data_IF_226220751223
#
_entry.id   IF_226220751223
#
_cell.length_a   1.000
_cell.length_b   1.000
_cell.length_c   1.000
_cell.angle_alpha   90.00
_cell.angle_beta   90.00
_cell.angle_gamma   90.00
#
_symmetry.space_group_name_H-M   'P 1'
#
loop_
_entity.id
_entity.type
_entity.pdbx_description
1 polymer ?
#
# COMPACT_ATOMS: atom_id res chain seq x y z
N UNK A 1 -24.77 0.52 -7.63
CA UNK A 1 -24.08 2.47 -8.24
C UNK A 1 -22.62 1.86 -8.86
N UNK A 2 -22.61 2.26 -10.10
CA UNK A 2 -21.30 1.68 -10.56
C UNK A 2 -20.18 2.16 -10.45
N UNK A 3 -19.21 1.31 -9.40
CA UNK A 3 -17.79 2.18 -9.73
C UNK A 3 -17.19 2.17 -11.26
N UNK A 4 -15.95 2.89 -11.77
CA UNK A 4 -15.30 2.43 -12.67
C UNK A 4 -13.44 2.97 -12.48
N UNK A 5 -12.77 2.49 -13.16
CA UNK A 5 -11.63 2.71 -13.09
C UNK A 5 -10.95 3.53 -14.34
N UNK A 6 -10.59 4.70 -13.71
CA UNK A 6 -9.14 5.89 -13.97
C UNK A 6 -7.91 5.19 -14.11
N UNK A 7 -7.74 5.58 -15.22
CA UNK A 7 -6.25 5.43 -15.37
C UNK A 7 -5.58 6.41 -15.20
N UNK A 8 -4.93 6.56 -14.02
CA UNK A 8 -3.34 7.49 -13.35
C UNK A 8 -2.40 7.41 -14.16
N UNK A 9 -1.38 5.89 -13.80
CA UNK A 9 -0.11 5.77 -14.40
C UNK A 9 0.10 4.58 -14.76
N UNK A 10 0.76 4.15 -16.16
CA UNK A 10 0.87 2.73 -16.55
C UNK A 10 2.41 2.85 -16.80
N UNK A 11 3.69 1.82 -16.30
CA UNK A 11 4.72 1.45 -16.78
C UNK A 11 5.05 -0.12 -16.64
N UNK A 12 5.75 -0.32 -17.29
CA UNK A 12 6.52 -2.12 -16.65
C UNK A 12 6.68 -2.45 -15.43
N UNK A 13 6.55 -1.56 -14.54
CA UNK A 13 7.22 -1.12 -13.60
C UNK A 13 6.14 -1.29 -12.14
N UNK A 14 4.79 -0.64 -12.49
CA UNK A 14 3.96 0.04 -11.78
C UNK A 14 2.62 0.22 -12.62
N UNK A 15 1.61 0.10 -12.21
CA UNK A 15 0.42 0.36 -13.11
C UNK A 15 -0.83 0.84 -11.68
N UNK A 16 -1.44 2.36 -11.97
CA UNK A 16 -1.76 2.74 -10.78
C UNK A 16 -3.42 3.22 -11.99
N UNK A 17 -4.30 2.53 -11.17
CA UNK A 17 -6.06 3.13 -11.13
C UNK A 17 -6.60 3.63 -10.01
N UNK A 18 -7.32 4.63 -10.38
CA UNK A 18 -8.29 5.23 -9.22
C UNK A 18 -9.44 4.58 -9.64
N UNK A 19 -10.11 4.43 -8.12
CA UNK A 19 -11.33 3.68 -8.17
C UNK A 19 -12.16 4.95 -7.96
N UNK A 20 -13.25 5.45 -9.26
CA UNK A 20 -14.32 6.29 -8.59
C UNK A 20 -15.72 5.66 -8.34
N UNK A 21 -16.09 6.26 -7.48
CA UNK A 21 -17.35 5.50 -6.86
C UNK A 21 -17.90 6.42 -5.30
N UNK A 22 -18.87 5.67 -4.99
CA UNK A 22 -19.26 6.55 -3.46
C UNK A 22 -18.89 5.87 -2.39
N UNK A 23 -17.68 6.55 -2.48
CA UNK A 23 -16.64 6.31 -0.99
C UNK A 23 -16.37 7.81 -0.51
N UNK A 24 -16.35 7.38 0.96
CA UNK A 24 -15.58 8.58 1.74
C UNK A 24 -13.86 8.49 1.19
N UNK A 25 -13.58 7.49 0.90
CA UNK A 25 -11.75 7.44 0.99
C UNK A 25 -11.63 7.29 -0.48
N UNK A 26 -10.18 7.83 -1.14
CA UNK A 26 -9.73 8.10 -2.17
C UNK A 26 -8.46 6.32 -2.02
N UNK A 27 -9.31 5.75 -3.43
CA UNK A 27 -9.05 4.02 -3.86
C UNK A 27 -8.32 4.02 -5.04
N UNK A 28 -7.18 3.10 -4.83
CA UNK A 28 -6.29 3.03 -5.63
C UNK A 28 -6.45 1.66 -6.17
N UNK A 29 -6.66 0.76 -7.15
CA UNK A 29 -5.77 -0.17 -7.11
C UNK A 29 -3.93 -0.16 -8.34
N UNK A 30 -3.26 -0.91 -7.55
CA UNK A 30 -2.16 -0.63 -8.24
C UNK A 30 -1.32 -1.90 -7.85
N UNK A 31 -0.98 -2.33 -9.44
CA UNK A 31 -0.12 -3.54 -9.52
C UNK A 31 1.16 -3.15 -10.17
N UNK A 32 2.20 -3.98 -9.38
CA UNK A 32 3.88 -4.33 -9.83
C UNK A 32 4.46 -5.58 -9.68
N UNK A 33 5.40 -5.66 -10.91
CA UNK A 33 5.74 -7.15 -10.90
C UNK A 33 5.83 -8.13 -9.63
N UNK A 34 6.16 -7.42 -8.50
CA UNK A 34 5.58 -7.89 -7.21
C UNK A 34 4.46 -8.55 -6.71
N UNK A 35 3.02 -7.67 -6.84
CA UNK A 35 1.99 -8.31 -6.54
C UNK A 35 1.31 -9.40 -7.77
N UNK A 36 2.01 -8.49 -9.29
CA UNK A 36 1.88 -9.95 -10.47
C UNK A 36 2.01 -10.90 -10.09
N UNK A 37 3.18 -11.08 -9.40
CA UNK A 37 4.55 -12.60 -9.36
C UNK A 37 3.05 -13.11 -7.94
N UNK A 38 2.99 -12.63 -7.05
CA UNK A 38 2.60 -13.17 -5.88
C UNK A 38 1.31 -13.95 -6.53
N UNK A 39 0.10 -13.02 -7.13
CA UNK A 39 -1.00 -13.65 -7.77
C UNK A 39 -0.65 -14.95 -8.69
N UNK A 40 0.23 -14.87 -9.63
CA UNK A 40 0.13 -15.74 -10.61
C UNK A 40 1.33 -17.25 -10.18
N UNK A 41 2.06 -17.24 -9.52
CA UNK A 41 3.30 -17.99 -8.82
C UNK A 41 2.92 -18.35 -7.46
N UNK A 42 2.60 -19.81 -7.31
CA UNK A 42 1.44 -19.87 -5.89
C UNK A 42 2.92 -20.85 -4.65
N UNK A 43 4.19 -20.71 -5.43
CA UNK A 43 5.13 -21.18 -4.75
C UNK A 43 5.71 -20.03 -4.31
N UNK A 44 5.16 -18.87 -4.49
CA UNK A 44 5.70 -17.42 -3.50
C UNK A 44 5.08 -17.93 -2.72
N UNK A 45 5.90 -18.18 -1.35
CA UNK A 45 5.36 -18.55 0.03
C UNK A 45 6.32 -17.88 1.23
N UNK A 46 6.27 -17.90 2.40
CA UNK A 46 6.89 -17.28 3.34
C UNK A 46 7.75 -15.82 3.05
N UNK A 47 8.85 -15.90 3.93
CA UNK A 47 9.56 -14.32 3.80
C UNK A 47 9.43 -13.94 2.44
N UNK A 48 9.68 -15.02 1.64
CA UNK A 48 9.77 -14.58 0.26
C UNK A 48 8.10 -13.56 -0.64
N UNK A 49 7.28 -14.26 0.07
CA UNK A 49 5.76 -13.59 -0.01
C UNK A 49 5.68 -12.18 0.72
N UNK A 50 6.24 -12.20 1.76
CA UNK A 50 6.02 -11.16 2.63
C UNK A 50 7.44 -9.52 1.92
N UNK A 51 8.56 -10.19 1.95
CA UNK A 51 9.13 -9.31 1.00
C UNK A 51 9.04 -8.75 -0.08
N UNK A 52 7.74 -9.39 -0.92
CA UNK A 52 7.29 -9.03 -2.19
C UNK A 52 5.98 -7.89 -1.89
N UNK A 53 5.26 -8.20 -1.12
CA UNK A 53 4.08 -7.67 -0.67
C UNK A 53 4.83 -5.91 -0.05
N UNK A 54 5.97 -6.22 1.10
CA UNK A 54 6.28 -4.83 1.41
C UNK A 54 7.23 -3.95 0.33
N UNK A 55 7.62 -4.60 -0.75
CA UNK A 55 8.41 -4.12 -1.48
C UNK A 55 6.91 -3.09 -3.03
N UNK A 56 5.71 -4.11 -2.99
CA UNK A 56 5.02 -3.31 -3.49
C UNK A 56 4.23 -2.68 -2.57
N UNK A 57 3.98 -2.29 -1.28
CA UNK A 57 3.75 -1.72 -0.81
C UNK A 57 4.28 -0.15 -0.56
N UNK A 58 5.96 0.08 -1.09
CA UNK A 58 7.07 0.71 -0.50
C UNK A 58 6.97 1.59 -1.93
N UNK A 59 6.84 0.72 -3.47
CA UNK A 59 6.57 1.05 -4.39
C UNK A 59 4.97 2.14 -4.66
N UNK A 60 3.95 1.36 -4.19
CA UNK A 60 2.68 1.91 -4.21
C UNK A 60 2.88 3.19 -3.39
N UNK A 61 3.37 3.40 -2.25
CA UNK A 61 3.46 4.86 -1.90
C UNK A 61 4.37 5.52 -2.68
N UNK A 62 5.35 5.62 -3.51
CA UNK A 62 5.87 6.42 -4.41
C UNK A 62 5.22 6.43 -5.63
N UNK A 63 4.36 6.05 -5.74
CA UNK A 63 3.46 6.06 -7.60
C UNK A 63 2.10 6.60 -7.40
N UNK A 64 1.49 6.44 -6.38
CA UNK A 64 0.29 7.41 -5.97
C UNK A 64 0.07 8.96 -6.12
N UNK A 65 -0.67 9.65 -6.95
CA UNK A 65 -0.78 11.24 -6.97
C UNK A 65 -0.64 12.11 -5.43
N UNK A 66 -0.87 11.19 -4.90
CA UNK A 66 -0.63 12.42 -3.28
C UNK A 66 0.66 11.84 -2.95
N UNK A 67 1.50 11.50 -3.11
CA UNK A 67 3.03 10.76 -2.29
C UNK A 67 4.24 11.78 -2.06
N UNK A 68 4.31 13.28 -2.83
CA UNK A 68 4.64 14.58 -2.58
C UNK A 68 4.09 14.91 -1.21
N UNK A 69 2.71 15.48 -1.73
CA UNK A 69 1.91 15.90 -0.44
C UNK A 69 1.87 14.83 1.14
N UNK A 70 1.93 13.48 1.05
CA UNK A 70 2.23 12.81 1.94
C UNK A 70 3.76 13.02 2.72
N UNK A 71 4.80 12.70 2.10
CA UNK A 71 5.69 13.04 2.13
C UNK A 71 6.43 14.31 2.85
N UNK A 72 5.52 14.98 2.87
CA UNK A 72 5.91 16.93 3.54
C UNK A 72 4.43 16.54 5.05
N UNK A 73 4.14 15.85 5.02
CA UNK A 73 3.37 15.50 6.39
C UNK A 73 4.62 15.01 7.60
N UNK A 74 4.64 15.84 9.00
CA UNK A 74 5.46 15.68 9.59
C UNK A 74 5.30 13.60 10.02
N UNK A 75 6.43 13.24 10.44
CA UNK A 75 6.15 11.57 10.47
C UNK A 75 4.90 11.54 11.77
N UNK A 76 5.30 12.13 12.93
CA UNK A 76 4.11 12.13 14.36
C UNK A 76 3.40 12.74 14.05
N UNK A 77 2.33 13.25 12.94
CA UNK A 77 1.11 13.25 13.25
C UNK A 77 0.75 11.96 11.89
N UNK A 78 1.78 11.24 11.84
CA UNK A 78 1.12 9.58 10.79
C UNK A 78 0.38 9.02 11.84
N UNK A 79 -0.32 8.07 11.88
CA UNK A 79 -0.80 7.40 11.96
C UNK A 79 -0.96 5.40 11.69
N UNK A 80 -0.18 4.82 11.69
CA UNK A 80 -0.47 3.46 10.77
C UNK A 80 -1.82 2.98 11.60
N UNK A 81 -2.48 2.32 10.89
CA UNK A 81 -3.66 1.46 11.56
C UNK A 81 -3.19 -0.04 11.25
N UNK A 82 -3.12 -0.80 11.53
CA UNK A 82 -2.72 -2.46 11.21
C UNK A 82 -4.22 -3.07 12.01
N UNK A 83 -4.61 -4.07 10.77
CA UNK A 83 -5.34 -4.93 10.71
C UNK A 83 -5.04 -6.23 11.11
N UNK A 84 -5.32 -7.02 12.46
CA UNK A 84 -4.31 -8.34 13.08
C UNK A 84 -5.56 -9.34 12.07
N UNK A 85 -4.93 -10.61 11.67
CA UNK A 85 -3.37 -10.68 11.68
C UNK A 85 -2.90 -10.33 10.22
N UNK A 86 -3.63 -10.46 9.02
CA UNK A 86 -3.00 -10.45 7.65
C UNK A 86 -2.65 -8.49 7.05
N UNK A 87 -2.72 -7.72 7.80
CA UNK A 87 -2.16 -6.73 7.52
C UNK A 87 -0.89 -6.20 8.20
N UNK A 88 -0.62 -7.43 8.95
CA UNK A 88 0.97 -7.19 9.45
C UNK A 88 1.79 -7.76 8.23
N UNK A 89 1.48 -8.54 7.35
CA UNK A 89 2.24 -8.52 6.16
C UNK A 89 2.62 -7.66 5.86
N UNK A 90 2.16 -6.37 5.14
CA UNK A 90 2.13 -5.57 4.52
C UNK A 90 3.34 -4.36 5.29
N UNK A 91 3.16 -4.45 6.43
CA UNK A 91 4.40 -4.15 7.39
C UNK A 91 4.43 -2.28 6.85
N UNK A 92 3.41 -1.38 6.94
CA UNK A 92 3.03 0.09 6.31
C UNK A 92 4.19 0.60 6.85
N UNK A 93 4.21 0.71 8.28
CA UNK A 93 5.48 1.22 9.23
C UNK A 93 7.18 1.46 8.44
N UNK A 94 7.08 0.40 8.04
CA UNK A 94 8.65 -0.18 7.58
C UNK A 94 8.98 0.24 6.02
N UNK A 95 7.28 0.52 4.93
CA UNK A 95 7.37 0.99 3.65
C UNK A 95 7.15 2.26 4.05
N UNK A 96 6.50 3.01 4.94
CA UNK A 96 6.66 4.37 4.90
C UNK A 96 8.19 4.92 5.57
N UNK A 97 8.84 4.08 6.25
CA UNK A 97 9.85 4.54 6.83
C UNK A 97 10.83 4.68 5.49
N UNK A 98 10.75 3.76 4.67
CA UNK A 98 11.70 3.19 3.08
C UNK A 98 11.24 4.54 2.16
N UNK A 99 9.65 4.72 1.95
CA UNK A 99 8.94 5.60 0.95
C UNK A 99 9.45 7.01 1.24
N UNK A 100 9.22 7.91 2.60
CA UNK A 100 9.67 8.89 2.94
C UNK A 100 10.49 9.45 4.15
N UNK A 101 11.16 8.77 4.71
CA UNK A 101 12.11 8.48 5.67
C UNK A 101 11.32 8.75 7.37
N UNK A 102 10.34 8.09 7.09
CA UNK A 102 9.61 8.76 8.45
C UNK A 102 9.85 7.32 9.49
N UNK A 103 10.18 8.31 11.02
CA UNK A 103 10.67 7.02 11.72
C UNK A 103 9.70 7.01 13.07
N UNK A 104 9.09 7.74 13.60
CA UNK A 104 8.39 8.78 14.45
C UNK A 104 6.76 8.71 14.65
N UNK A 105 6.29 7.85 13.42
CA UNK A 105 4.85 7.20 13.21
C UNK A 105 3.99 6.81 14.62
N UNK A 106 3.01 7.01 14.95
CA UNK A 106 2.65 6.03 16.19
C UNK A 106 1.63 4.72 15.14
N UNK A 107 1.25 3.80 15.45
CA UNK A 107 0.95 2.08 15.33
C UNK A 107 -0.04 2.44 16.26
N UNK A 108 -1.56 1.70 15.47
CA UNK A 108 -2.75 1.19 16.34
C UNK A 108 -3.07 -0.05 15.51
N UNK A 109 -2.89 -1.44 16.36
CA UNK A 109 -3.22 -2.42 16.33
C UNK A 109 -4.45 -2.69 16.93
N UNK A 110 -5.46 -3.43 15.28
CA UNK A 110 -6.94 -3.54 15.82
C UNK A 110 -7.29 -4.81 15.57
N UNK A 111 -7.80 -5.23 16.12
CA UNK A 111 -8.06 -7.01 16.33
C UNK A 111 -9.72 -7.24 15.90
N UNK A 112 -10.30 -7.29 14.46
CA UNK A 112 -11.37 -7.81 14.34
C UNK A 112 -11.88 -8.98 15.17
N UNK A 113 -12.64 -8.69 15.62
CA UNK A 113 -13.82 -9.55 16.48
C UNK A 113 -15.17 -9.38 15.30
N UNK A 114 -15.35 -11.00 14.85
CA UNK A 114 -16.61 -10.97 14.50
C UNK A 114 -17.58 -11.62 15.61
#
# INVERSE_FOLDING_TARGET
MQENLEKVSVSPDISVYKINGNSCLTRYIVSTPETMAICNKQEIIGVKFTNKIKKAVEKTLNAIPEADALRKIPDYENNVVCLLRGGLNFDVRDALSRAYGNNNHSTTFLITRR
#
